data_IF_227680843706
#
_entry.id   IF_227680843706
#
_cell.length_a   1.000
_cell.length_b   1.000
_cell.length_c   1.000
_cell.angle_alpha   90.00
_cell.angle_beta   90.00
_cell.angle_gamma   90.00
#
_symmetry.space_group_name_H-M   'P 1'
#
loop_
_entity.id
_entity.type
_entity.pdbx_description
1 polymer ?
#
# COMPACT_ATOMS: atom_id res chain seq x y z
N UNK A 1 -44.82 -19.63 -11.30
CA UNK A 1 -44.23 -17.85 -11.73
C UNK A 1 -43.75 -17.55 -10.47
N UNK A 2 -44.60 -17.92 -9.18
CA UNK A 2 -44.77 -17.61 -7.84
C UNK A 2 -43.57 -18.34 -7.14
N UNK A 3 -43.61 -19.64 -7.56
CA UNK A 3 -41.77 -20.42 -6.63
C UNK A 3 -40.74 -19.73 -7.06
N UNK A 4 -40.50 -19.44 -8.37
CA UNK A 4 -39.32 -18.75 -8.59
C UNK A 4 -39.37 -17.18 -7.78
N UNK A 5 -40.18 -16.75 -7.77
CA UNK A 5 -40.10 -15.33 -6.66
C UNK A 5 -40.04 -15.75 -5.35
N UNK A 6 -40.52 -16.72 -4.52
CA UNK A 6 -40.25 -17.02 -3.40
C UNK A 6 -39.01 -17.38 -3.47
N UNK A 7 -38.35 -18.11 -3.98
CA UNK A 7 -37.04 -18.78 -3.98
C UNK A 7 -36.02 -17.22 -3.97
N UNK A 8 -36.24 -16.73 -5.33
CA UNK A 8 -35.48 -15.05 -4.99
C UNK A 8 -35.38 -14.05 -3.76
N UNK A 9 -36.79 -14.10 -3.19
CA UNK A 9 -36.86 -13.56 -2.38
C UNK A 9 -35.79 -14.56 -0.98
N UNK A 10 -36.01 -15.45 -1.04
CA UNK A 10 -35.61 -15.40 0.55
C UNK A 10 -33.96 -16.07 -0.01
N UNK A 11 -33.62 -16.24 -0.69
CA UNK A 11 -31.80 -15.82 -1.62
C UNK A 11 -31.67 -14.35 -1.37
N UNK A 12 -32.20 -13.64 -1.60
CA UNK A 12 -31.77 -12.06 -1.28
C UNK A 12 -32.15 -11.58 0.10
N UNK A 13 -32.91 -12.32 0.88
CA UNK A 13 -33.11 -12.08 2.44
C UNK A 13 -31.83 -12.56 2.83
N UNK A 14 -31.00 -13.68 2.67
CA UNK A 14 -30.45 -14.09 3.13
C UNK A 14 -28.96 -13.34 3.03
N UNK A 15 -28.94 -13.09 1.51
CA UNK A 15 -27.60 -12.24 1.12
C UNK A 15 -27.84 -10.92 1.50
N UNK A 16 -29.20 -10.09 1.75
CA UNK A 16 -28.69 -8.95 2.70
C UNK A 16 -28.78 -9.54 4.26
N UNK A 17 -28.65 -10.37 4.56
CA UNK A 17 -28.07 -10.57 6.08
C UNK A 17 -27.42 -10.76 6.19
N UNK A 18 -26.54 -11.41 5.44
CA UNK A 18 -25.03 -11.99 5.19
C UNK A 18 -24.38 -10.48 4.88
N UNK A 19 -24.69 -9.61 4.03
CA UNK A 19 -24.15 -8.30 3.53
C UNK A 19 -24.28 -7.40 5.15
N UNK A 20 -24.98 -7.29 5.53
CA UNK A 20 -25.81 -6.72 7.04
C UNK A 20 -24.89 -6.76 7.57
N UNK A 21 -24.65 -7.94 8.26
CA UNK A 21 -23.81 -9.00 9.15
C UNK A 21 -22.38 -8.43 8.87
N UNK A 22 -21.77 -8.44 8.02
CA UNK A 22 -20.52 -8.31 7.40
C UNK A 22 -20.35 -6.87 6.93
N UNK A 23 -20.73 -5.81 6.84
CA UNK A 23 -20.97 -4.59 6.90
C UNK A 23 -20.96 -3.89 8.14
N UNK A 24 -21.61 -4.73 9.23
CA UNK A 24 -21.95 -4.26 10.82
C UNK A 24 -20.39 -4.50 11.28
N UNK A 25 -20.13 -5.81 11.26
CA UNK A 25 -18.87 -5.79 11.63
C UNK A 25 -17.35 -4.89 11.12
N UNK A 26 -18.03 -5.00 9.93
CA UNK A 26 -16.59 -3.71 9.18
C UNK A 26 -16.45 -2.14 9.50
N UNK A 27 -18.17 -1.93 9.84
CA UNK A 27 -18.22 -0.66 10.65
C UNK A 27 -18.17 -0.27 12.32
N UNK A 28 -18.10 -1.52 12.73
CA UNK A 28 -17.63 -1.53 14.46
C UNK A 28 -16.21 -1.22 14.68
N UNK A 29 -15.14 -1.90 13.79
CA UNK A 29 -13.85 -1.30 14.15
C UNK A 29 -13.98 0.52 13.68
N UNK A 30 -14.50 1.03 12.38
CA UNK A 30 -14.01 2.41 12.12
C UNK A 30 -15.15 3.06 13.81
N UNK A 31 -15.92 2.24 13.66
CA UNK A 31 -16.18 3.11 15.34
C UNK A 31 -15.45 2.95 16.16
N UNK A 32 -15.08 2.00 16.33
CA UNK A 32 -14.10 2.03 17.78
C UNK A 32 -13.06 3.18 17.42
N UNK A 33 -11.97 3.10 16.00
CA UNK A 33 -11.25 4.44 16.00
C UNK A 33 -11.73 5.63 16.15
N UNK A 34 -13.33 5.72 15.52
CA UNK A 34 -13.64 7.28 15.87
C UNK A 34 -14.01 7.13 17.22
N UNK A 35 -14.62 6.63 18.21
CA UNK A 35 -14.57 6.73 19.72
C UNK A 35 -13.18 6.51 20.45
N UNK A 36 -12.31 6.13 20.04
CA UNK A 36 -10.82 6.42 20.61
C UNK A 36 -10.50 8.03 20.19
N UNK A 37 -10.78 8.46 18.87
CA UNK A 37 -10.09 9.60 18.35
C UNK A 37 -11.30 10.37 19.42
N UNK A 38 -12.66 10.38 19.39
CA UNK A 38 -12.93 11.71 20.18
C UNK A 38 -12.86 11.54 21.37
N UNK A 39 -12.47 10.24 22.04
CA UNK A 39 -12.18 10.29 23.54
C UNK A 39 -10.80 10.86 23.89
N UNK A 40 -9.97 10.75 23.06
CA UNK A 40 -8.01 11.12 23.05
C UNK A 40 -8.81 13.23 22.65
N UNK A 41 -9.60 13.13 22.24
CA UNK A 41 -9.39 14.56 22.24
C UNK A 41 -10.72 15.35 23.22
N UNK A 42 -11.43 14.45 23.83
CA UNK A 42 -12.21 14.92 24.75
C UNK A 42 -10.98 15.23 26.44
N UNK A 43 -10.45 13.89 26.27
CA UNK A 43 -9.24 14.32 27.67
C UNK A 43 -8.07 14.51 27.23
N UNK A 44 -7.56 14.72 26.14
CA UNK A 44 -5.97 15.74 25.63
C UNK A 44 -6.40 17.58 24.91
N UNK A 45 -7.59 17.38 24.99
CA UNK A 45 -8.15 18.45 24.30
C UNK A 45 -8.03 18.12 22.66
N UNK A 46 -8.34 19.32 21.83
CA UNK A 46 -7.64 19.61 20.31
C UNK A 46 -5.94 18.99 20.27
N UNK A 47 -5.47 17.96 19.69
CA UNK A 47 -4.17 18.10 19.24
C UNK A 47 -3.81 19.36 18.47
N UNK A 48 -2.83 20.05 18.71
CA UNK A 48 -2.12 21.45 18.22
C UNK A 48 -1.78 20.72 16.77
N UNK A 49 -2.80 21.50 15.68
CA UNK A 49 -1.84 20.83 14.43
C UNK A 49 -0.53 21.32 14.36
N UNK A 50 0.21 20.23 13.77
CA UNK A 50 1.44 20.27 13.75
C UNK A 50 1.61 21.27 12.32
N UNK A 51 1.52 22.49 12.12
CA UNK A 51 1.82 23.02 10.87
C UNK A 51 3.18 22.98 10.55
N UNK A 52 2.98 22.25 9.19
CA UNK A 52 4.53 22.04 8.47
C UNK A 52 5.46 23.14 8.39
N UNK A 53 5.12 24.57 8.14
CA UNK A 53 6.04 25.19 8.11
C UNK A 53 6.26 25.86 9.16
N UNK A 54 6.03 25.70 10.36
CA UNK A 54 5.73 26.07 11.23
C UNK A 54 7.30 25.25 12.08
N UNK A 55 7.22 23.66 11.27
CA UNK A 55 8.73 22.84 11.68
C UNK A 55 10.13 23.53 11.28
N UNK A 56 11.05 23.03 11.78
CA UNK A 56 12.27 23.87 10.82
C UNK A 56 12.49 23.34 9.89
N UNK A 57 12.78 23.92 9.09
CA UNK A 57 13.58 23.78 7.54
C UNK A 57 14.65 22.43 7.84
N UNK A 58 14.64 21.34 7.63
CA UNK A 58 15.84 20.51 8.04
C UNK A 58 17.10 21.23 6.97
N UNK A 59 18.20 21.23 7.65
CA UNK A 59 19.44 21.58 7.08
C UNK A 59 19.94 20.76 5.52
N UNK A 60 19.31 19.53 5.83
CA UNK A 60 19.41 18.75 5.05
C UNK A 60 18.47 17.62 4.62
N UNK A 61 18.43 17.79 3.48
CA UNK A 61 17.03 16.91 3.45
C UNK A 61 17.09 15.04 3.10
N UNK A 62 16.96 14.63 4.24
CA UNK A 62 16.84 13.09 4.54
C UNK A 62 16.50 12.23 2.79
N UNK A 63 17.24 11.18 3.18
CA UNK A 63 16.98 10.52 2.17
C UNK A 63 15.43 9.84 2.05
N UNK A 64 14.66 9.51 1.28
CA UNK A 64 13.20 9.23 1.12
C UNK A 64 13.37 7.75 0.09
N UNK A 65 12.65 6.55 0.82
CA UNK A 65 12.55 5.54 0.13
C UNK A 65 10.99 5.21 0.06
N UNK A 66 10.79 4.73 -0.81
CA UNK A 66 9.17 4.43 -1.82
C UNK A 66 9.11 2.96 -1.81
N UNK A 67 8.22 2.22 -1.16
CA UNK A 67 8.16 0.91 -1.14
C UNK A 67 6.95 0.78 -1.78
N UNK A 68 7.05 -0.12 -2.92
CA UNK A 68 6.13 -0.50 -4.10
C UNK A 68 5.89 -1.74 -4.70
N UNK A 69 4.98 -2.60 -3.73
CA UNK A 69 4.43 -4.14 -3.85
C UNK A 69 3.93 -4.07 -5.50
N UNK A 70 3.91 -4.68 -6.29
CA UNK A 70 3.61 -4.77 -7.10
C UNK A 70 2.86 -6.67 -7.89
N UNK A 71 2.15 -7.07 -7.81
CA UNK A 71 1.69 -8.50 -8.19
C UNK A 71 0.66 -8.56 -9.55
N UNK A 72 0.92 -8.94 -10.49
CA UNK A 72 0.23 -8.70 -11.72
C UNK A 72 0.03 -7.48 -12.70
N UNK A 73 0.97 -6.61 -12.35
CA UNK A 73 1.29 -5.01 -12.23
C UNK A 73 1.74 -4.74 -13.72
N UNK A 74 2.18 -6.06 -14.85
CA UNK A 74 3.23 -5.41 -16.10
C UNK A 74 2.73 -4.53 -16.93
N UNK A 75 1.32 -4.69 -16.85
CA UNK A 75 0.41 -3.57 -17.88
C UNK A 75 0.70 -2.11 -17.13
N UNK A 76 1.00 -1.83 -16.05
CA UNK A 76 0.73 -0.27 -15.30
C UNK A 76 2.62 -0.51 -14.35
N UNK A 77 3.06 -0.96 -14.38
CA UNK A 77 4.18 -1.00 -13.50
C UNK A 77 5.19 0.11 -14.35
N UNK A 78 5.34 -0.07 -15.48
CA UNK A 78 6.58 0.91 -16.32
C UNK A 78 6.02 2.28 -15.90
N UNK A 79 4.94 2.56 -16.19
CA UNK A 79 4.11 3.89 -16.66
C UNK A 79 4.17 4.33 -15.45
N UNK A 80 3.95 3.98 -14.56
CA UNK A 80 4.15 4.27 -12.92
C UNK A 80 5.33 4.22 -12.41
N UNK A 81 6.69 3.94 -12.71
CA UNK A 81 8.01 3.81 -12.00
C UNK A 81 8.65 4.93 -13.02
N UNK A 82 8.03 5.63 -14.60
CA UNK A 82 8.69 6.58 -15.36
C UNK A 82 8.34 7.36 -14.92
N UNK A 83 6.59 7.58 -14.34
CA UNK A 83 5.64 8.81 -13.69
C UNK A 83 6.85 9.52 -12.54
N UNK A 84 6.96 8.47 -11.49
CA UNK A 84 7.50 8.90 -10.21
C UNK A 84 8.76 9.12 -10.16
N UNK A 85 9.70 8.46 -11.20
CA UNK A 85 11.02 9.56 -11.82
C UNK A 85 11.16 10.73 -11.82
N UNK A 86 9.84 10.80 -13.10
CA UNK A 86 9.77 12.28 -13.11
C UNK A 86 9.45 13.48 -12.96
N UNK A 87 8.48 12.96 -11.71
CA UNK A 87 7.97 14.21 -10.90
C UNK A 87 8.25 14.05 -9.21
N UNK A 88 9.36 13.31 -9.00
CA UNK A 88 9.86 13.50 -7.56
C UNK A 88 10.85 14.60 -7.69
N UNK A 89 10.38 15.99 -6.49
CA UNK A 89 11.08 16.70 -7.05
C UNK A 89 12.06 16.38 -5.50
N UNK A 90 12.84 15.59 -5.51
CA UNK A 90 13.12 15.35 -4.41
C UNK A 90 15.04 14.69 -4.70
N UNK A 91 16.39 15.03 -3.99
CA UNK A 91 17.45 14.92 -4.51
C UNK A 91 18.11 13.50 -3.94
N UNK A 92 17.48 12.58 -3.16
CA UNK A 92 17.86 11.63 -2.40
C UNK A 92 16.81 10.96 -2.47
N UNK A 93 16.27 9.69 -3.20
CA UNK A 93 15.23 9.00 -2.94
C UNK A 93 15.38 7.88 -4.18
N UNK A 94 15.13 6.94 -3.61
CA UNK A 94 14.93 4.98 -4.06
C UNK A 94 13.58 4.75 -4.29
N UNK A 95 13.40 4.34 -5.10
CA UNK A 95 12.01 3.19 -5.25
C UNK A 95 12.43 1.66 -4.95
N UNK A 96 12.01 0.89 -3.80
CA UNK A 96 12.00 -0.24 -3.88
C UNK A 96 10.70 -1.21 -4.73
N UNK A 97 11.02 -2.01 -5.52
CA UNK A 97 9.49 -2.74 -6.15
C UNK A 97 9.76 -4.04 -5.71
N UNK A 98 8.61 -4.40 -4.88
CA UNK A 98 8.22 -5.66 -4.22
C UNK A 98 7.66 -6.52 -5.68
N UNK A 99 8.52 -7.21 -6.46
CA UNK A 99 8.30 -8.44 -6.96
C UNK A 99 8.16 -10.21 -6.56
N UNK A 100 7.22 -10.71 -7.84
CA UNK A 100 7.03 -12.45 -7.06
C UNK A 100 7.70 -13.23 -8.05
N UNK A 101 8.46 -14.39 -7.96
CA UNK A 101 9.05 -14.96 -9.25
C UNK A 101 8.19 -15.65 -9.73
N UNK A 102 7.26 -15.70 -9.39
CA UNK A 102 6.17 -16.44 -10.79
C UNK A 102 5.10 -14.95 -11.45
N UNK A 103 5.35 -13.76 -11.77
CA UNK A 103 4.96 -12.70 -12.14
C UNK A 103 6.22 -12.43 -12.97
N UNK A 104 6.64 -13.56 -14.42
CA UNK A 104 8.24 -12.53 -15.62
C UNK A 104 7.22 -11.55 -15.90
N UNK A 105 6.52 -11.40 -16.37
CA UNK A 105 6.29 -10.26 -17.09
C UNK A 105 6.03 -9.16 -15.99
N UNK A 106 5.57 -8.93 -15.19
CA UNK A 106 5.77 -7.06 -14.27
C UNK A 106 7.13 -7.21 -13.66
N UNK A 107 8.03 -8.08 -13.54
CA UNK A 107 9.47 -8.59 -13.14
C UNK A 107 10.10 -7.76 -14.52
N UNK A 108 9.99 -7.92 -15.70
CA UNK A 108 10.56 -7.66 -17.19
C UNK A 108 9.84 -5.88 -17.41
N UNK A 109 8.83 -5.64 -16.60
CA UNK A 109 8.29 -4.22 -17.06
C UNK A 109 9.22 -3.62 -16.34
N UNK A 110 9.14 -3.62 -14.68
CA UNK A 110 10.02 -3.06 -13.87
C UNK A 110 11.39 -2.82 -14.14
N UNK A 111 11.82 -4.01 -14.86
CA UNK A 111 13.83 -4.10 -15.32
C UNK A 111 13.99 -2.85 -16.44
N UNK A 112 12.60 -2.86 -16.99
CA UNK A 112 13.09 -2.22 -18.72
C UNK A 112 13.25 -0.62 -18.04
N UNK A 113 12.70 -0.40 -16.75
CA UNK A 113 13.15 1.35 -16.01
C UNK A 113 14.10 1.33 -15.69
N UNK A 114 14.16 0.03 -14.60
CA UNK A 114 15.10 -0.02 -13.88
C UNK A 114 16.75 0.16 -14.30
N UNK A 115 16.78 -0.39 -15.78
CA UNK A 115 18.02 -0.50 -16.44
C UNK A 115 18.19 1.12 -17.11
N UNK A 116 17.69 1.72 -16.77
CA UNK A 116 17.23 3.35 -17.06
C UNK A 116 17.65 4.30 -16.35
N UNK A 117 17.16 3.84 -15.03
CA UNK A 117 17.41 5.06 -13.63
C UNK A 117 17.80 3.88 -12.11
N UNK A 118 18.97 4.55 -11.84
CA UNK A 118 19.94 3.77 -10.88
C UNK A 118 18.68 3.90 -9.47
N UNK A 119 17.93 4.58 -9.29
CA UNK A 119 16.96 4.61 -8.15
C UNK A 119 15.65 3.76 -7.79
N UNK A 120 15.39 3.06 -8.89
CA UNK A 120 14.39 1.84 -8.77
C UNK A 120 15.85 0.70 -8.69
N UNK A 121 15.12 0.04 -7.48
CA UNK A 121 15.99 -1.15 -6.81
C UNK A 121 14.54 -2.29 -6.70
N UNK A 122 14.92 -3.62 -7.35
CA UNK A 122 13.63 -4.22 -7.55
C UNK A 122 14.31 -5.55 -6.60
N UNK A 123 13.40 -5.68 -5.65
CA UNK A 123 13.61 -6.75 -4.83
C UNK A 123 13.04 -7.56 -5.15
N UNK A 124 13.06 -9.07 -5.34
CA UNK A 124 12.08 -10.45 -6.19
C UNK A 124 12.23 -10.90 -4.48
N UNK A 125 11.16 -11.18 -3.98
CA UNK A 125 11.04 -12.44 -2.98
C UNK A 125 11.18 -13.68 -3.30
N UNK A 126 11.09 -14.41 -2.37
CA UNK A 126 11.62 -16.14 -2.34
C UNK A 126 9.85 -16.59 -2.72
N UNK A 127 8.88 -16.38 -2.19
CA UNK A 127 7.53 -17.18 -2.48
C UNK A 127 6.94 -16.73 -3.80
N UNK A 128 6.33 -17.88 -4.45
CA UNK A 128 5.35 -17.37 -5.28
C UNK A 128 4.24 -16.37 -5.15
N UNK A 129 3.62 -15.36 -5.43
CA UNK A 129 2.68 -14.50 -4.95
C UNK A 129 1.35 -15.19 -5.50
N UNK A 130 0.00 -14.47 -5.11
CA UNK A 130 0.12 -13.13 -4.53
C UNK A 130 0.33 -13.68 -2.78
N UNK A 131 0.85 -12.85 -2.44
CA UNK A 131 1.10 -12.98 -0.92
C UNK A 131 0.19 -11.73 -0.39
N UNK A 132 0.27 -11.53 1.23
CA UNK A 132 -0.47 -10.27 1.27
C UNK A 132 0.64 -9.08 1.17
N UNK A 133 -0.06 -7.72 0.95
CA UNK A 133 0.67 -6.23 0.80
C UNK A 133 1.50 -6.18 1.97
N UNK A 134 1.44 -6.56 3.03
CA UNK A 134 1.97 -6.11 4.46
C UNK A 134 3.54 -7.31 4.44
N UNK A 135 2.97 -8.41 3.36
CA UNK A 135 4.37 -10.02 3.88
C UNK A 135 5.17 -8.98 2.62
N UNK A 136 4.64 -8.57 1.55
CA UNK A 136 5.47 -7.92 0.59
C UNK A 136 6.22 -6.36 1.06
N UNK A 137 5.33 -5.40 1.49
CA UNK A 137 6.19 -4.59 2.34
C UNK A 137 7.31 -5.35 3.37
N UNK A 138 7.28 -6.61 4.11
CA UNK A 138 8.21 -6.60 5.13
C UNK A 138 8.95 -7.62 4.17
N UNK A 139 9.21 -7.85 2.81
CA UNK A 139 9.96 -8.24 2.09
C UNK A 139 11.03 -7.02 1.35
N UNK A 140 10.47 -6.26 1.41
CA UNK A 140 11.14 -5.00 0.78
C UNK A 140 12.18 -4.17 2.39
N UNK A 141 11.34 -4.34 3.31
CA UNK A 141 11.91 -3.56 4.48
C UNK A 141 13.33 -4.27 4.56
N UNK A 142 13.07 -5.22 4.62
CA UNK A 142 14.63 -6.73 4.68
C UNK A 142 15.30 -5.99 3.73
N UNK A 143 15.08 -6.15 2.66
CA UNK A 143 15.97 -5.49 1.30
C UNK A 143 16.68 -4.45 1.45
N UNK A 144 15.50 -3.47 1.99
CA UNK A 144 16.73 -1.92 2.59
C UNK A 144 17.25 -1.92 3.47
N UNK A 145 17.20 -3.31 4.97
CA UNK A 145 18.06 -2.92 5.71
C UNK A 145 18.87 -3.56 5.35
N UNK A 146 19.13 -4.67 4.66
CA UNK A 146 20.30 -5.33 3.75
C UNK A 146 21.54 -4.43 3.13
N UNK A 147 20.79 -3.48 2.37
CA UNK A 147 21.53 -2.52 1.60
C UNK A 147 21.53 -1.25 2.31
N UNK A 148 21.30 -0.79 3.35
CA UNK A 148 21.75 0.17 4.45
C UNK A 148 22.72 -0.74 5.08
N UNK A 149 22.46 -1.80 5.39
CA UNK A 149 24.17 -2.45 6.34
C UNK A 149 25.47 -2.50 5.74
N UNK A 150 25.13 -2.37 3.98
CA UNK A 150 26.44 -2.72 2.95
C UNK A 150 27.33 -1.39 2.58
N UNK A 151 26.03 0.01 2.68
CA UNK A 151 26.91 1.32 2.73
C UNK A 151 27.23 2.04 3.34
#
# INVERSE_FOLDING_TARGET
MGEITAVIEVVARELLLFAAAGLLIGGLDDLLVDLLYFARRIIKGPATPIRSYALPRPVRSGRIIVFTPAWDESAVIGAMLSTALGRFRHSDYRIYVGLYPNDPATILAAADVAERDDRIRLVIGSRNGPTTKADCLNTLWHALQRDMAAE
#
